data_IF_634547282973
#
_entry.id   IF_634547282973
#
_cell.length_a   1.000
_cell.length_b   1.000
_cell.length_c   1.000
_cell.angle_alpha   90.00
_cell.angle_beta   90.00
_cell.angle_gamma   90.00
#
_symmetry.space_group_name_H-M   'P 1'
#
loop_
_entity.id
_entity.type
_entity.pdbx_description
1 polymer ?
#
# COMPACT_ATOMS: atom_id res chain seq x y z
N UNK A 1 23.35 -4.04 2.72
CA UNK A 1 22.09 -4.11 3.10
C UNK A 1 22.05 -2.45 3.26
N UNK A 2 21.74 -1.87 2.12
CA UNK A 2 21.37 -0.22 2.31
C UNK A 2 20.69 0.89 3.39
N UNK A 3 21.43 1.38 4.21
CA UNK A 3 20.27 2.33 4.72
C UNK A 3 19.39 3.31 3.83
N UNK A 4 18.40 3.72 4.40
CA UNK A 4 17.68 4.77 4.09
C UNK A 4 18.78 6.39 3.44
N UNK A 5 19.30 6.54 4.18
CA UNK A 5 20.64 7.16 4.25
C UNK A 5 21.21 7.18 2.55
N UNK A 6 22.12 5.97 2.95
CA UNK A 6 22.65 5.65 1.42
C UNK A 6 22.31 5.41 0.19
N UNK A 7 20.60 4.83 0.23
CA UNK A 7 19.52 5.38 -0.73
C UNK A 7 19.65 7.00 -1.05
N UNK A 8 19.53 7.71 -0.18
CA UNK A 8 19.02 8.86 -0.67
C UNK A 8 20.25 9.84 -1.15
N UNK A 9 21.55 9.66 -0.51
CA UNK A 9 22.87 9.74 -1.13
C UNK A 9 23.03 9.29 -2.75
N UNK A 10 22.21 7.69 -3.19
CA UNK A 10 22.84 7.54 -4.48
C UNK A 10 21.63 8.20 -5.40
N UNK A 11 20.48 8.76 -4.97
CA UNK A 11 19.75 9.94 -5.45
C UNK A 11 20.47 11.13 -5.72
N UNK A 12 20.79 11.51 -4.77
CA UNK A 12 21.84 12.97 -4.85
C UNK A 12 22.32 12.67 -5.42
N UNK A 13 23.65 12.00 -5.95
CA UNK A 13 24.97 11.83 -6.30
C UNK A 13 24.22 11.60 -8.23
N UNK A 14 22.96 10.86 -8.26
CA UNK A 14 22.30 11.11 -9.82
C UNK A 14 22.10 12.12 -10.35
N UNK A 15 21.03 12.85 -9.27
CA UNK A 15 20.46 14.61 -9.45
C UNK A 15 21.46 15.48 -9.49
N UNK A 16 22.57 15.31 -9.28
CA UNK A 16 23.64 15.86 -9.16
C UNK A 16 24.90 15.70 -10.47
N UNK A 17 24.80 14.74 -11.44
CA UNK A 17 24.96 14.23 -12.40
C UNK A 17 26.82 13.60 -12.41
N UNK A 18 27.04 13.40 -10.69
CA UNK A 18 27.88 12.96 -9.81
C UNK A 18 28.14 11.25 -9.98
N UNK A 19 26.86 10.08 -10.51
CA UNK A 19 27.02 9.19 -10.72
C UNK A 19 25.77 9.23 -12.21
N UNK A 20 26.46 8.05 -13.07
CA UNK A 20 25.33 7.47 -14.21
C UNK A 20 24.62 7.11 -14.08
N UNK A 21 23.59 7.16 -14.88
CA UNK A 21 22.19 6.13 -14.75
C UNK A 21 22.57 4.44 -14.49
N UNK A 22 23.63 4.24 -15.24
CA UNK A 22 24.12 2.34 -15.11
C UNK A 22 24.27 2.11 -13.97
N UNK A 23 25.65 3.13 -13.01
CA UNK A 23 26.33 2.87 -11.96
C UNK A 23 24.98 2.86 -10.84
N UNK A 24 23.94 4.01 -10.85
CA UNK A 24 22.54 3.50 -10.16
C UNK A 24 22.11 2.41 -10.47
N UNK A 25 21.85 1.72 -10.73
CA UNK A 25 20.79 0.58 -11.71
C UNK A 25 22.38 -0.64 -11.03
N UNK A 26 23.24 -0.35 -11.55
CA UNK A 26 24.12 -1.23 -11.35
C UNK A 26 24.16 -1.70 -9.01
N UNK A 27 24.34 -0.68 -8.72
CA UNK A 27 24.50 -0.06 -6.82
C UNK A 27 22.80 -0.88 -6.57
N UNK A 28 21.54 -0.64 -7.42
CA UNK A 28 20.33 -0.90 -7.42
C UNK A 28 20.44 -2.55 -7.17
N UNK A 29 20.75 -3.01 -8.05
CA UNK A 29 20.52 -4.41 -8.33
C UNK A 29 21.13 -5.58 -7.37
N UNK A 30 22.00 -4.83 -6.88
CA UNK A 30 23.35 -5.51 -5.64
C UNK A 30 22.44 -5.21 -4.19
N UNK A 31 21.45 -4.34 -4.10
CA UNK A 31 20.93 -3.66 -2.83
C UNK A 31 19.75 -4.52 -2.22
N UNK A 32 18.91 -4.14 -3.73
CA UNK A 32 17.26 -4.46 -3.82
C UNK A 32 16.89 -5.86 -2.63
N UNK A 33 17.81 -7.10 -2.99
CA UNK A 33 17.25 -8.04 -2.46
C UNK A 33 17.64 -8.36 -0.97
N UNK A 34 18.07 -7.10 -0.49
CA UNK A 34 19.07 -7.22 1.16
C UNK A 34 18.75 -6.21 1.60
N UNK A 35 17.75 -5.34 1.86
CA UNK A 35 17.62 -4.12 1.99
C UNK A 35 15.85 -4.29 2.43
N UNK A 36 15.79 -3.57 3.70
CA UNK A 36 15.02 -3.76 4.79
C UNK A 36 13.60 -3.06 3.87
N UNK A 37 12.37 -3.30 3.97
CA UNK A 37 11.76 -2.56 2.75
C UNK A 37 10.90 -1.33 3.37
N UNK A 38 11.27 -0.74 4.96
CA UNK A 38 11.05 0.06 5.51
C UNK A 38 12.35 1.11 5.21
N UNK A 39 13.36 0.83 4.61
CA UNK A 39 14.74 1.66 4.49
C UNK A 39 14.27 2.17 3.19
N UNK A 40 13.50 1.18 2.13
CA UNK A 40 13.15 1.91 0.26
C UNK A 40 11.51 1.85 0.72
N UNK A 41 10.95 2.47 1.57
CA UNK A 41 9.27 3.34 1.49
C UNK A 41 9.10 3.63 0.06
N UNK A 42 9.57 4.22 -0.99
CA UNK A 42 9.49 4.84 -1.97
C UNK A 42 9.74 3.66 -3.26
N UNK A 43 10.39 2.84 -2.82
CA UNK A 43 10.79 1.84 -3.76
C UNK A 43 11.60 2.53 -4.97
N UNK A 44 12.42 3.30 -4.86
CA UNK A 44 13.20 3.85 -5.54
C UNK A 44 14.69 3.09 -5.97
N UNK A 45 14.83 1.52 -5.56
CA UNK A 45 15.03 0.47 -6.30
C UNK A 45 14.12 -0.17 -7.34
N UNK A 46 13.30 0.33 -8.02
CA UNK A 46 12.36 -0.05 -8.91
C UNK A 46 12.19 1.23 -9.92
N UNK A 47 12.54 2.30 -9.14
CA UNK A 47 12.37 3.76 -9.89
C UNK A 47 13.41 3.46 -10.80
N UNK A 48 14.45 3.58 -10.05
CA UNK A 48 16.04 2.99 -10.88
C UNK A 48 15.39 1.41 -12.19
N UNK A 49 15.20 0.77 -11.54
CA UNK A 49 15.33 -0.44 -12.56
C UNK A 49 14.23 -0.24 -13.44
N UNK A 50 13.24 -0.04 -13.48
CA UNK A 50 12.32 1.24 -14.15
C UNK A 50 12.91 1.92 -15.54
N UNK A 51 14.12 2.66 -15.12
CA UNK A 51 15.10 3.00 -15.79
C UNK A 51 14.47 3.30 -17.23
N UNK A 52 14.42 2.16 -17.54
CA UNK A 52 14.70 1.66 -19.23
C UNK A 52 13.33 1.61 -20.04
N UNK A 53 12.40 1.77 -19.15
CA UNK A 53 10.96 1.34 -19.44
C UNK A 53 10.69 2.89 -20.36
N UNK A 54 10.07 2.82 -21.69
CA UNK A 54 9.88 3.69 -22.72
C UNK A 54 8.77 4.81 -21.83
N UNK A 55 9.04 6.51 -22.31
CA UNK A 55 8.34 7.25 -21.59
C UNK A 55 6.88 7.21 -21.99
N UNK A 56 6.40 7.07 -22.81
CA UNK A 56 4.98 6.62 -23.21
C UNK A 56 4.34 5.96 -22.07
N UNK A 57 5.28 4.54 -21.14
CA UNK A 57 4.53 4.10 -19.92
C UNK A 57 4.81 4.91 -18.73
N UNK A 58 5.57 5.50 -18.51
CA UNK A 58 6.09 6.12 -17.67
C UNK A 58 4.79 7.50 -16.88
N UNK A 59 4.61 7.47 -15.85
CA UNK A 59 3.88 8.52 -15.23
C UNK A 59 4.19 10.20 -14.84
N UNK A 60 5.73 9.84 -15.01
CA UNK A 60 6.56 11.10 -14.71
C UNK A 60 8.15 10.51 -15.30
N UNK A 61 8.92 11.59 -15.84
CA UNK A 61 10.47 11.81 -16.06
C UNK A 61 10.69 11.74 -14.85
N UNK A 62 12.31 10.41 -15.24
CA UNK A 62 12.82 9.77 -14.16
C UNK A 62 12.93 10.87 -13.00
N UNK A 63 13.95 12.01 -13.29
CA UNK A 63 14.53 12.92 -12.53
C UNK A 63 13.33 13.98 -11.45
N UNK A 64 11.98 13.65 -12.22
CA UNK A 64 10.99 14.28 -11.11
C UNK A 64 10.69 13.37 -10.50
N UNK A 65 10.62 11.72 -10.63
CA UNK A 65 10.01 10.77 -9.77
C UNK A 65 11.22 10.86 -8.70
N UNK A 66 12.46 10.86 -8.80
CA UNK A 66 13.54 10.43 -7.77
C UNK A 66 13.40 11.94 -7.22
N UNK A 67 13.05 12.99 -7.31
CA UNK A 67 12.88 14.63 -6.58
C UNK A 67 11.94 13.94 -5.37
N UNK A 68 10.66 13.27 -5.97
CA UNK A 68 9.57 12.89 -4.78
C UNK A 68 9.76 11.84 -4.10
N UNK A 69 10.36 10.73 -4.18
CA UNK A 69 10.84 9.56 -3.67
C UNK A 69 12.31 10.08 -2.53
N UNK A 70 12.95 11.12 -2.94
CA UNK A 70 14.15 11.51 -2.31
C UNK A 70 12.90 12.30 -1.16
N UNK A 71 12.20 13.05 -1.15
CA UNK A 71 11.16 13.71 0.07
C UNK A 71 10.11 13.03 0.90
N UNK A 72 10.43 11.52 0.06
CA UNK A 72 9.65 10.29 1.41
C UNK A 72 10.46 9.69 1.61
N UNK A 73 11.48 9.77 1.59
CA UNK A 73 12.33 9.25 2.17
C UNK A 73 13.56 10.26 2.88
N UNK A 74 13.39 11.76 3.03
CA UNK A 74 13.72 12.77 3.64
C UNK A 74 12.85 12.49 4.96
N UNK A 75 11.21 12.54 5.00
CA UNK A 75 10.90 13.20 5.61
C UNK A 75 10.18 11.29 6.20
N UNK A 76 10.13 10.30 5.88
CA UNK A 76 9.94 9.01 6.54
C UNK A 76 8.57 9.03 6.70
N UNK A 77 8.50 7.37 6.73
CA UNK A 77 7.02 6.76 6.93
C UNK A 77 7.02 6.21 8.01
N UNK A 78 6.11 5.86 8.60
CA UNK A 78 6.02 5.44 10.09
C UNK A 78 5.88 3.76 9.47
N UNK A 79 6.64 2.88 9.56
CA UNK A 79 6.57 1.47 9.00
C UNK A 79 6.91 0.55 10.56
N UNK A 80 5.83 -0.34 10.64
CA UNK A 80 5.70 -0.82 12.10
C UNK A 80 6.37 -2.61 11.61
N UNK A 81 7.01 -2.81 10.67
CA UNK A 81 7.21 -3.47 10.17
C UNK A 81 8.50 -4.71 10.55
N UNK A 82 9.05 -4.32 11.82
CA UNK A 82 10.09 -4.57 12.86
C UNK A 82 9.22 -4.95 14.39
N UNK A 83 7.73 -4.69 14.16
CA UNK A 83 6.95 -5.16 15.15
C UNK A 83 5.67 -5.97 14.46
N UNK A 84 5.80 -6.39 13.54
CA UNK A 84 5.00 -7.78 13.37
C UNK A 84 5.31 -9.08 13.69
N UNK A 85 4.14 -9.71 14.16
CA UNK A 85 4.42 -10.97 15.05
C UNK A 85 4.75 -10.70 16.16
N UNK A 86 4.92 -9.45 17.09
CA UNK A 86 5.37 -8.91 18.27
C UNK A 86 4.14 -8.04 19.06
N UNK A 87 3.57 -6.67 18.44
CA UNK A 87 2.72 -6.01 18.64
C UNK A 87 1.85 -5.93 17.98
N UNK A 88 2.41 -5.90 16.51
CA UNK A 88 1.24 -5.97 15.01
C UNK A 88 1.00 -7.27 14.56
N UNK A 89 -0.20 -7.75 14.40
CA UNK A 89 -0.42 -8.86 13.59
C UNK A 89 -0.12 -8.66 11.90
N UNK A 90 -0.57 -7.73 11.73
CA UNK A 90 -0.82 -7.23 10.10
C UNK A 90 -0.96 -5.45 9.82
N UNK A 91 -0.41 -5.11 8.77
CA UNK A 91 -0.50 -3.55 8.44
C UNK A 91 -0.38 -3.28 7.34
N UNK A 92 -1.00 -2.40 6.46
CA UNK A 92 -0.95 -1.79 5.75
C UNK A 92 -0.39 -0.74 5.42
N UNK A 93 0.18 -0.14 4.66
CA UNK A 93 1.39 1.16 5.01
C UNK A 93 1.06 2.08 3.42
N UNK A 94 0.28 2.97 3.39
CA UNK A 94 0.16 3.78 1.94
C UNK A 94 0.24 5.04 1.94
N UNK A 95 0.80 5.77 0.94
CA UNK A 95 0.83 7.30 1.05
C UNK A 95 0.98 7.38 -0.52
N UNK A 96 0.70 9.03 -0.58
CA UNK A 96 0.88 9.79 -1.44
C UNK A 96 2.17 10.80 -1.16
N UNK A 97 3.35 11.35 -1.82
CA UNK A 97 3.74 12.30 -1.47
C UNK A 97 2.93 13.52 -1.48
N UNK A 98 3.23 14.39 -1.00
CA UNK A 98 2.78 16.18 -0.62
C UNK A 98 1.34 16.14 -0.50
N UNK A 99 0.51 14.97 -0.03
CA UNK A 99 -0.80 14.52 0.51
C UNK A 99 -1.13 14.09 1.43
N UNK A 100 -0.49 12.74 1.50
CA UNK A 100 -0.53 11.87 3.01
C UNK A 100 -0.42 10.80 3.12
N UNK A 101 -0.49 10.37 4.57
CA UNK A 101 0.08 9.16 4.69
C UNK A 101 -1.00 8.22 5.62
N UNK A 102 -1.29 6.62 5.53
CA UNK A 102 -2.44 6.28 5.69
C UNK A 102 -1.64 4.79 6.78
N UNK A 103 -1.56 4.75 7.65
CA UNK A 103 -1.98 3.45 8.25
C UNK A 103 -2.64 2.75 9.15
N UNK A 104 -3.04 1.45 8.49
CA UNK A 104 -4.05 0.42 8.61
C UNK A 104 -3.47 -0.48 9.47
N UNK A 105 -3.90 -1.04 10.99
CA UNK A 105 -2.99 -1.83 11.87
C UNK A 105 -3.87 -2.73 12.52
N UNK A 106 -3.47 -3.88 12.97
CA UNK A 106 -3.91 -4.56 13.43
C UNK A 106 -3.14 -4.78 14.86
N UNK A 107 -3.37 -3.84 15.86
CA UNK A 107 -2.48 -3.97 17.25
C UNK A 107 -2.83 -5.21 18.16
N UNK A 108 -1.75 -5.53 18.55
CA UNK A 108 -1.90 -6.41 20.02
C UNK A 108 -1.51 -5.40 21.39
N UNK A 109 -2.57 -5.28 22.15
CA UNK A 109 -2.11 -4.43 23.08
C UNK A 109 -1.55 -5.28 23.79
N UNK A 110 -0.26 -4.75 25.14
CA UNK A 110 0.06 -6.08 26.42
C UNK A 110 -1.13 -6.63 26.93
N UNK A 111 -2.48 -6.46 27.37
CA UNK A 111 -3.85 -7.09 27.80
C UNK A 111 -4.02 -8.45 27.06
N UNK A 112 -2.99 -8.15 25.38
CA UNK A 112 -3.60 -8.73 24.42
C UNK A 112 -5.23 -8.93 23.93
N UNK A 113 -5.36 -7.97 23.77
CA UNK A 113 -6.27 -7.42 23.44
C UNK A 113 -6.09 -7.14 21.66
N UNK A 114 -7.07 -7.22 20.63
CA UNK A 114 -6.92 -6.95 19.65
C UNK A 114 -7.55 -5.62 19.01
N UNK A 115 -7.08 -4.35 18.20
CA UNK A 115 -7.59 -3.53 17.72
C UNK A 115 -6.82 -2.65 16.63
N UNK A 116 -8.16 -3.23 15.61
CA UNK A 116 -7.67 -2.13 14.35
C UNK A 116 -7.67 -0.91 14.58
N UNK A 117 -6.89 -0.41 14.44
CA UNK A 117 -5.98 0.92 14.63
C UNK A 117 -6.29 1.63 12.72
N UNK A 118 -6.45 2.62 12.79
CA UNK A 118 -6.54 3.27 11.24
C UNK A 118 -6.31 4.88 11.44
N UNK A 119 -4.79 5.15 11.55
CA UNK A 119 -4.77 6.66 10.81
C UNK A 119 -4.02 7.54 9.29
N UNK A 120 -4.72 8.61 9.46
CA UNK A 120 -4.51 9.22 8.69
C UNK A 120 -3.85 10.70 8.96
N UNK A 121 -2.32 11.15 8.18
CA UNK A 121 -1.85 11.98 8.58
C UNK A 121 -1.34 12.93 6.74
N UNK A 122 -1.12 14.12 7.68
CA UNK A 122 0.00 14.44 6.62
C UNK A 122 0.96 14.68 6.74
N UNK A 123 1.64 15.28 5.95
CA UNK A 123 3.09 15.27 5.43
C UNK A 123 4.05 16.50 6.34
N UNK A 124 3.13 16.71 7.13
CA UNK A 124 3.56 17.79 8.40
C UNK A 124 3.30 17.47 10.25
N UNK A 125 2.81 15.72 9.81
CA UNK A 125 2.24 14.93 11.09
C UNK A 125 0.85 15.35 11.47
N UNK A 126 0.31 16.08 11.07
CA UNK A 126 -1.18 16.68 11.41
C UNK A 126 -2.21 15.62 11.19
N UNK A 127 -2.64 15.09 11.92
CA UNK A 127 -3.55 14.20 12.38
C UNK A 127 -4.74 14.40 11.59
N UNK A 128 -4.91 13.96 10.29
CA UNK A 128 -6.27 13.95 9.42
C UNK A 128 -7.40 13.18 9.79
N UNK A 129 -7.27 11.92 10.37
CA UNK A 129 -8.03 10.45 10.74
C UNK A 129 -7.37 9.98 11.42
N UNK A 130 -8.57 9.16 12.50
CA UNK A 130 -7.86 8.45 13.72
C UNK A 130 -9.41 7.87 13.94
N UNK A 131 -8.68 6.29 14.08
CA UNK A 131 -9.97 5.84 14.61
C UNK A 131 -9.38 4.13 15.19
N UNK A 132 -10.06 3.76 16.47
CA UNK A 132 -9.74 2.20 16.72
C UNK A 132 -11.10 1.63 17.07
N UNK A 133 -10.88 0.35 16.74
CA UNK A 133 -12.21 -0.27 17.01
C UNK A 133 -11.50 -1.60 17.87
N UNK A 134 -11.71 -2.31 18.53
CA UNK A 134 -11.81 -3.57 19.18
C UNK A 134 -12.17 -4.77 18.52
N UNK A 135 -11.26 -5.89 18.58
CA UNK A 135 -11.38 -6.44 17.18
C UNK A 135 -11.89 -7.58 18.54
N UNK A 136 -12.70 -8.94 18.36
CA UNK A 136 -12.85 -10.23 18.96
C UNK A 136 -11.39 -10.88 18.57
N UNK A 137 -11.40 -11.66 19.88
CA UNK A 137 -9.97 -12.87 19.96
C UNK A 137 -10.34 -13.48 18.89
N UNK A 138 -9.07 -14.12 17.97
CA UNK A 138 -9.49 -14.71 16.98
C UNK A 138 -10.12 -16.28 17.49
N UNK A 139 -11.37 -16.40 16.75
CA UNK A 139 -11.83 -17.83 16.77
C UNK A 139 -11.13 -18.92 16.24
N UNK A 140 -10.11 -20.00 16.33
CA UNK A 140 -9.18 -20.71 16.90
C UNK A 140 -10.16 -22.12 16.43
N UNK A 141 -11.47 -22.38 16.44
CA UNK A 141 -12.09 -23.42 16.65
C UNK A 141 -13.02 -23.64 15.23
N UNK A 142 -13.51 -22.67 14.67
CA UNK A 142 -14.85 -22.99 14.06
C UNK A 142 -14.92 -22.12 12.03
N UNK A 143 -13.63 -21.96 11.58
CA UNK A 143 -13.52 -21.42 10.26
C UNK A 143 -12.27 -21.81 9.45
N UNK A 144 -12.77 -21.99 8.37
CA UNK A 144 -11.90 -22.26 7.26
C UNK A 144 -10.68 -21.06 7.34
N UNK A 145 -9.61 -20.81 6.86
CA UNK A 145 -8.73 -19.51 6.58
C UNK A 145 -9.38 -18.58 5.48
N UNK A 146 -9.13 -17.32 5.81
CA UNK A 146 -9.55 -16.48 4.58
C UNK A 146 -8.54 -16.74 3.34
N UNK A 147 -9.56 -16.65 2.51
CA UNK A 147 -7.99 -16.66 0.91
C UNK A 147 -8.46 -15.48 0.41
N UNK A 148 -7.32 -15.01 -0.61
CA UNK A 148 -7.19 -14.12 -1.75
C UNK A 148 -8.28 -14.20 -2.31
N UNK A 149 -9.18 -16.01 -2.77
CA UNK A 149 -9.83 -15.76 -4.13
C UNK A 149 -11.86 -15.08 -3.23
N UNK A 150 -11.66 -15.61 -1.66
CA UNK A 150 -12.69 -14.95 -1.49
C UNK A 150 -12.83 -13.82 -1.08
N UNK A 151 -11.88 -12.81 -0.76
CA UNK A 151 -11.91 -12.06 -0.68
C UNK A 151 -12.06 -10.86 -2.15
N UNK A 152 -11.45 -11.22 -3.61
CA UNK A 152 -11.65 -11.08 -4.22
C UNK A 152 -13.12 -11.25 -5.22
N UNK A 153 -13.39 -12.22 -4.75
CA UNK A 153 -14.62 -12.66 -5.31
C UNK A 153 -16.15 -11.56 -4.56
N UNK A 154 -15.91 -11.52 -2.99
CA UNK A 154 -16.83 -10.97 -2.36
C UNK A 154 -16.56 -9.28 -3.02
N UNK A 155 -15.42 -9.11 -3.08
CA UNK A 155 -15.01 -7.42 -3.37
C UNK A 155 -15.67 -7.52 -4.85
N UNK A 156 -15.95 -8.48 -5.87
CA UNK A 156 -16.47 -8.34 -7.07
C UNK A 156 -18.32 -8.01 -6.41
N UNK A 157 -18.53 -8.57 -5.60
CA UNK A 157 -20.19 -8.87 -5.08
C UNK A 157 -20.55 -7.22 -5.02
N UNK A 158 -19.92 -7.00 -4.01
CA UNK A 158 -19.85 -6.17 -3.95
C UNK A 158 -19.93 -4.16 -5.06
N UNK A 159 -18.97 -4.57 -6.51
CA UNK A 159 -18.90 -3.76 -7.09
C UNK A 159 -20.07 -4.06 -7.84
N UNK A 160 -21.01 -5.12 -8.05
CA UNK A 160 -22.10 -5.08 -8.78
C UNK A 160 -23.44 -5.12 -8.12
N UNK A 161 -23.10 -4.52 -7.14
CA UNK A 161 -24.57 -4.21 -6.13
C UNK A 161 -24.88 -5.14 -5.01
N UNK A 162 -24.19 -6.74 -5.04
CA UNK A 162 -24.79 -7.63 -4.03
C UNK A 162 -24.85 -6.89 -2.49
N UNK A 163 -24.10 -6.13 -2.05
CA UNK A 163 -23.57 -5.39 -0.59
C UNK A 163 -23.88 -3.84 -1.14
N UNK A 164 -24.60 -3.29 0.35
CA UNK A 164 -24.35 -2.02 0.44
C UNK A 164 -23.00 -1.44 1.37
N UNK A 165 -22.77 -0.86 1.20
CA UNK A 165 -20.79 -0.58 1.76
C UNK A 165 -20.98 -0.89 3.39
N UNK A 166 -21.51 -0.74 3.97
CA UNK A 166 -22.14 -1.17 5.65
C UNK A 166 -22.42 -2.18 5.60
N UNK A 167 -22.82 -3.36 4.93
CA UNK A 167 -22.82 -4.30 5.26
C UNK A 167 -21.28 -5.29 4.80
N UNK A 168 -21.03 -4.97 3.46
CA UNK A 168 -19.54 -5.28 3.29
C UNK A 168 -18.17 -4.73 4.36
N UNK A 169 -18.00 -3.48 4.73
CA UNK A 169 -17.78 -3.40 5.99
C UNK A 169 -17.99 -4.07 7.04
N UNK A 170 -18.81 -4.49 7.27
CA UNK A 170 -19.08 -5.66 8.52
C UNK A 170 -18.88 -6.48 8.20
N UNK A 171 -18.77 -7.48 6.85
CA UNK A 171 -17.63 -8.72 6.61
C UNK A 171 -16.64 -8.51 6.49
N UNK A 172 -15.80 -7.70 5.91
CA UNK A 172 -14.39 -7.15 6.25
C UNK A 172 -13.98 -7.38 7.70
N UNK A 173 -14.88 -6.48 8.33
CA UNK A 173 -14.35 -6.54 10.06
C UNK A 173 -14.38 -8.37 10.65
N UNK A 174 -15.53 -8.68 9.87
CA UNK A 174 -15.46 -10.26 9.89
C UNK A 174 -14.46 -11.10 10.28
N UNK A 175 -13.87 -11.05 8.75
CA UNK A 175 -12.97 -11.65 8.00
C UNK A 175 -11.43 -11.73 8.83
N UNK A 176 -11.42 -10.08 9.43
CA UNK A 176 -10.03 -9.98 10.54
C UNK A 176 -9.99 -11.42 11.83
N UNK A 177 -11.23 -11.62 12.25
CA UNK A 177 -11.66 -12.44 13.01
C UNK A 177 -10.86 -13.81 12.73
N UNK A 178 -10.78 -14.23 11.79
CA UNK A 178 -10.01 -15.40 11.15
C UNK A 178 -8.63 -15.34 11.14
N UNK A 179 -8.19 -16.63 11.28
CA UNK A 179 -6.61 -17.03 10.87
C UNK A 179 -6.67 -16.94 8.95
N UNK A 180 -5.62 -16.06 9.26
CA UNK A 180 -5.33 -15.84 7.32
C UNK A 180 -3.75 -15.42 7.59
N UNK A 181 -3.18 -15.07 5.96
CA UNK A 181 -1.56 -14.53 5.93
C UNK A 181 -1.88 -13.12 6.07
N UNK A 182 -0.71 -12.78 6.30
CA UNK A 182 -0.25 -11.10 6.43
C UNK A 182 -0.93 -10.60 5.56
N UNK A 183 -0.64 -11.04 4.17
CA UNK A 183 -0.77 -9.93 3.19
C UNK A 183 -2.40 -10.74 2.65
N UNK A 184 -2.89 -11.53 2.84
CA UNK A 184 -4.70 -11.45 3.19
C UNK A 184 -5.04 -10.49 3.62
N UNK A 185 -5.10 -10.40 4.87
CA UNK A 185 -4.80 -9.46 5.94
C UNK A 185 -4.66 -7.66 5.21
N UNK A 186 -3.56 -7.56 4.65
CA UNK A 186 -2.96 -6.28 4.39
C UNK A 186 -4.25 -5.80 3.25
N UNK A 187 -4.54 -6.58 2.25
CA UNK A 187 -5.72 -7.10 0.92
C UNK A 187 -7.46 -6.33 1.99
N UNK A 188 -7.89 -6.79 3.44
CA UNK A 188 -8.59 -6.46 4.27
C UNK A 188 -8.63 -5.17 4.70
N UNK A 189 -7.31 -4.59 5.15
CA UNK A 189 -6.81 -3.52 5.45
C UNK A 189 -7.38 -2.29 4.61
N UNK A 190 -6.93 -2.57 3.05
CA UNK A 190 -6.89 -1.37 2.25
C UNK A 190 -8.31 -1.25 2.11
N UNK A 191 -9.02 -2.74 1.98
CA UNK A 191 -10.56 -2.49 1.78
C UNK A 191 -11.16 -2.11 2.91
N UNK A 192 -10.56 -2.08 4.15
CA UNK A 192 -11.50 -0.91 5.13
C UNK A 192 -11.34 0.12 5.08
N UNK A 193 -10.30 0.53 5.01
CA UNK A 193 -10.06 1.83 4.75
C UNK A 193 -10.81 2.86 3.20
N UNK A 194 -10.82 2.40 2.61
CA UNK A 194 -11.21 2.87 1.55
C UNK A 194 -13.27 2.70 1.83
N UNK A 195 -13.47 1.90 2.41
CA UNK A 195 -14.90 2.05 2.70
C UNK A 195 -15.02 2.78 4.32
N UNK A 196 -14.24 2.88 4.95
CA UNK A 196 -14.53 4.16 5.89
C UNK A 196 -13.66 5.55 5.32
N UNK A 197 -13.55 5.68 4.07
CA UNK A 197 -13.17 7.21 3.59
C UNK A 197 -13.65 6.65 2.06
N UNK A 198 -14.53 6.84 1.62
CA UNK A 198 -15.32 6.22 0.13
C UNK A 198 -15.11 7.66 -0.69
N UNK A 199 -14.94 8.86 0.01
CA UNK A 199 -14.60 9.98 -0.62
C UNK A 199 -13.13 10.92 -1.07
N UNK A 200 -12.47 10.07 -0.41
CA UNK A 200 -11.17 10.26 -0.36
C UNK A 200 -10.79 9.56 -1.73
N UNK A 201 -10.01 10.68 -2.69
CA UNK A 201 -9.28 9.71 -3.83
C UNK A 201 -7.50 9.77 -3.02
N UNK A 202 -7.40 8.79 -3.57
CA UNK A 202 -6.11 8.25 -2.78
C UNK A 202 -5.36 7.23 -4.10
N UNK A 203 -4.32 7.92 -5.01
CA UNK A 203 -3.38 7.02 -5.90
C UNK A 203 -2.21 6.59 -4.88
N UNK A 204 -2.11 5.67 -4.08
CA UNK A 204 -0.82 5.22 -3.28
C UNK A 204 0.23 4.18 -3.59
N UNK A 205 1.38 4.73 -3.17
CA UNK A 205 2.42 3.84 -3.35
C UNK A 205 2.30 2.89 -1.98
N UNK A 206 2.63 1.63 -1.93
CA UNK A 206 2.47 0.58 -1.06
C UNK A 206 3.42 -0.06 -0.41
N UNK A 207 4.20 0.01 1.37
CA UNK A 207 5.01 -1.05 1.57
C UNK A 207 4.04 -2.16 1.64
N UNK A 208 4.71 -3.36 0.85
CA UNK A 208 4.56 -4.27 0.57
C UNK A 208 5.89 -5.19 1.88
N UNK A 209 4.87 -5.61 2.74
CA UNK A 209 5.18 -5.99 3.98
C UNK A 209 5.43 -7.86 3.57
N UNK A 210 6.83 -7.83 3.12
CA UNK A 210 7.71 -9.17 2.56
C UNK A 210 7.38 -10.51 3.69
N UNK A 211 6.81 -11.17 3.14
CA UNK A 211 7.36 -12.79 2.81
C UNK A 211 8.42 -12.84 1.87
N UNK A 212 9.61 -13.36 2.24
CA UNK A 212 10.90 -13.65 1.40
C UNK A 212 10.53 -14.44 0.04
N UNK A 213 9.52 -14.49 -0.56
CA UNK A 213 9.13 -14.75 -1.70
C UNK A 213 8.31 -14.39 -3.07
N UNK A 214 8.61 -13.33 -3.71
CA UNK A 214 8.59 -13.44 -5.26
C UNK A 214 8.64 -11.40 -5.08
N UNK A 215 9.93 -11.20 -5.97
CA UNK A 215 9.68 -10.42 -7.18
C UNK A 215 8.79 -10.24 -8.26
N UNK A 216 8.49 -11.47 -8.64
CA UNK A 216 7.95 -11.90 -10.11
C UNK A 216 6.58 -11.63 -9.90
N UNK A 217 5.79 -11.49 -8.56
CA UNK A 217 4.03 -11.65 -8.25
C UNK A 217 3.88 -10.11 -8.17
N UNK A 218 5.06 -9.31 -7.84
CA UNK A 218 4.48 -7.79 -7.72
C UNK A 218 3.84 -7.26 -8.44
N UNK A 219 4.56 -7.48 -9.79
CA UNK A 219 4.20 -6.33 -10.80
C UNK A 219 2.79 -6.92 -11.41
N UNK A 220 2.14 -8.30 -11.66
CA UNK A 220 1.38 -8.68 -12.30
C UNK A 220 -0.14 -8.36 -11.40
N UNK A 221 0.09 -8.49 -9.65
CA UNK A 221 -0.69 -7.98 -8.37
C UNK A 221 -0.54 -6.77 -8.47
N UNK A 222 0.35 -5.80 -8.30
CA UNK A 222 0.27 -4.05 -9.19
C UNK A 222 -0.64 -3.46 -9.85
N UNK A 223 0.00 -4.53 -11.43
CA UNK A 223 -0.99 -4.57 -12.68
C UNK A 223 -2.94 -4.91 -12.26
N UNK A 224 -2.71 -5.69 -11.62
CA UNK A 224 -4.61 -6.50 -11.93
C UNK A 224 -5.11 -5.06 -10.78
N UNK A 225 -4.46 -4.71 -9.84
CA UNK A 225 -5.06 -3.95 -8.45
C UNK A 225 -4.95 -2.04 -9.41
N UNK A 226 -3.82 -2.09 -10.14
CA UNK A 226 -4.55 -0.85 -10.33
C UNK A 226 -4.94 -0.94 -12.04
N UNK A 227 -5.36 -2.03 -12.89
CA UNK A 227 -6.50 -2.48 -13.62
C UNK A 227 -7.94 -2.51 -13.15
N UNK A 228 -7.91 -2.63 -11.74
CA UNK A 228 -9.09 -2.03 -10.70
C UNK A 228 -9.26 -1.05 -10.67
N UNK A 229 -8.18 -0.34 -10.00
CA UNK A 229 -8.42 1.14 -10.05
C UNK A 229 -8.29 2.38 -11.50
N UNK A 230 -8.07 1.76 -12.53
CA UNK A 230 -8.24 2.21 -13.73
C UNK A 230 -9.64 1.99 -14.26
N UNK A 231 -10.04 0.77 -14.36
CA UNK A 231 -11.93 0.31 -14.87
C UNK A 231 -12.31 1.51 -13.94
N UNK A 232 -12.09 1.90 -12.28
CA UNK A 232 -13.15 2.94 -11.91
C UNK A 232 -13.20 3.77 -12.30
N UNK A 233 -11.87 4.48 -13.30
CA UNK A 233 -11.77 6.10 -13.03
C UNK A 233 -12.96 6.26 -14.88
N UNK A 234 -12.34 5.01 -15.32
CA UNK A 234 -13.22 5.19 -16.66
C UNK A 234 -14.98 4.93 -16.70
N UNK A 235 -15.17 4.26 -15.49
CA UNK A 235 -16.69 4.19 -15.06
C UNK A 235 -16.98 5.44 -14.78
N UNK A 236 -16.41 5.95 -14.06
CA UNK A 236 -16.78 7.65 -13.78
C UNK A 236 -16.71 8.75 -14.44
N UNK A 237 -15.70 8.35 -15.77
CA UNK A 237 -15.93 9.47 -16.78
C UNK A 237 -16.87 8.82 -18.31
N UNK A 238 -17.35 7.71 -18.24
CA UNK A 238 -18.43 7.10 -19.11
C UNK A 238 -19.53 7.33 -18.25
N UNK A 239 -20.17 7.18 -17.72
CA UNK A 239 -21.55 7.48 -16.85
C UNK A 239 -21.75 8.86 -16.46
N UNK A 240 -21.35 9.88 -16.60
CA UNK A 240 -21.44 11.40 -17.08
C UNK A 240 -21.81 11.64 -18.60
N UNK A 241 -22.63 11.01 -19.20
CA UNK A 241 -23.76 11.80 -20.19
C UNK A 241 -24.80 10.95 -20.59
N UNK A 242 -25.75 10.81 -20.15
CA UNK A 242 -27.52 10.16 -20.64
C UNK A 242 -28.06 10.78 -19.77
N UNK A 243 -27.57 12.43 -19.42
CA UNK A 243 -29.17 13.12 -19.30
C UNK A 243 -29.60 13.81 -20.80
N UNK A 244 -30.37 14.16 -21.53
CA UNK A 244 -30.80 15.01 -23.14
C UNK A 244 -30.48 14.05 -24.21
N UNK A 245 -31.29 13.44 -24.66
CA UNK A 245 -32.22 14.14 -25.70
C UNK A 245 -33.30 13.16 -26.46
N UNK A 246 -34.89 14.16 -26.01
CA UNK A 246 -35.73 13.42 -27.05
C UNK A 246 -36.27 11.87 -26.31
#
# INVERSE_FOLDING_TARGET
MATRQDIIDVIDAYLEDKMTLDEAVEWTEREISKTDPCEDPAFVFFTFLGSDAPEEVRVRPLKEQLLLDREVLVRGVPCPHKELGKTIEAYWLAFAPREKIVLCQIRITEDGERILEVIEEGWDGTQLFHEEKPLPIKDRKSNSPLTWEEIKRKTNWRRIGFFTGGTFLQWVVDQLQKESTVRDYQDLLSIYWRLRRPNAFFLPEYIKAENKTRMDSITEELMGLMEILREEDIGRKTGGNSSEVF
#
